data_IF_315345927209
#
_entry.id   IF_315345927209
#
_cell.length_a   1.000
_cell.length_b   1.000
_cell.length_c   1.000
_cell.angle_alpha   90.00
_cell.angle_beta   90.00
_cell.angle_gamma   90.00
#
_symmetry.space_group_name_H-M   'P 1'
#
loop_
_entity.id
_entity.type
_entity.pdbx_description
1 polymer ?
#
# COMPACT_ATOMS: atom_id res chain seq x y z
N UNK A 1 10.11 31.84 0.32
CA UNK A 1 10.32 31.17 -0.99
C UNK A 1 9.13 31.01 -1.87
N UNK A 2 9.15 32.04 -2.92
CA UNK A 2 7.61 31.85 -3.55
C UNK A 2 7.81 31.42 -5.10
N UNK A 3 6.57 30.80 -5.80
CA UNK A 3 6.80 30.17 -7.48
C UNK A 3 5.88 30.86 -7.68
N UNK A 4 6.58 30.87 -9.24
CA UNK A 4 5.87 31.67 -10.49
C UNK A 4 5.88 30.14 -11.67
N UNK A 5 4.51 30.05 -11.95
CA UNK A 5 4.40 29.28 -13.23
C UNK A 5 3.56 29.86 -13.95
N UNK A 6 4.18 30.11 -15.87
CA UNK A 6 3.64 30.70 -16.47
C UNK A 6 3.36 32.13 -16.28
N UNK A 7 3.76 33.14 -15.12
CA UNK A 7 3.45 33.91 -14.52
C UNK A 7 2.30 34.31 -13.43
N UNK A 8 1.97 33.06 -12.85
CA UNK A 8 0.86 33.31 -12.11
C UNK A 8 1.68 32.89 -10.65
N UNK A 9 1.23 33.54 -9.92
CA UNK A 9 2.44 33.55 -8.20
C UNK A 9 1.29 32.35 -7.94
N UNK A 10 2.39 31.83 -7.00
CA UNK A 10 1.91 30.90 -5.91
C UNK A 10 2.27 31.35 -4.70
N UNK A 11 1.44 31.60 -3.62
CA UNK A 11 1.95 32.25 -2.53
C UNK A 11 2.97 31.20 -1.12
N UNK A 12 3.52 31.40 -0.44
CA UNK A 12 4.05 30.45 0.60
C UNK A 12 2.96 29.90 1.48
N UNK A 13 1.90 30.84 1.49
CA UNK A 13 0.86 30.21 2.64
C UNK A 13 -0.20 28.57 1.41
N UNK A 14 -0.03 28.51 0.44
CA UNK A 14 -0.43 27.85 -0.45
C UNK A 14 0.06 26.68 -0.59
N UNK A 15 1.87 26.70 -0.62
CA UNK A 15 2.92 25.77 -0.49
C UNK A 15 2.78 25.14 0.81
N UNK A 16 2.77 25.33 2.08
CA UNK A 16 2.74 25.10 3.34
C UNK A 16 1.36 24.66 3.91
N UNK A 17 0.47 24.85 3.27
CA UNK A 17 -1.13 24.04 3.21
C UNK A 17 -0.77 22.94 2.75
N UNK A 18 -0.18 22.76 0.99
CA UNK A 18 -0.30 21.45 0.86
C UNK A 18 0.85 20.68 1.15
N UNK A 19 1.51 20.90 1.72
CA UNK A 19 2.92 20.59 2.03
C UNK A 19 2.12 20.05 3.73
N UNK A 20 1.33 20.55 4.29
CA UNK A 20 0.24 20.15 5.82
C UNK A 20 -0.37 18.61 5.50
N UNK A 21 -1.24 18.69 3.93
CA UNK A 21 -2.06 17.63 3.42
C UNK A 21 -1.05 16.34 3.42
N UNK A 22 0.48 16.72 2.47
CA UNK A 22 1.32 15.53 2.37
C UNK A 22 2.00 14.84 3.52
N UNK A 23 1.84 15.56 4.71
CA UNK A 23 3.32 15.34 5.79
C UNK A 23 3.10 13.69 6.06
N UNK A 24 1.48 13.34 6.43
CA UNK A 24 0.80 11.90 6.14
C UNK A 24 1.62 10.93 5.33
N UNK A 25 1.67 11.11 4.51
CA UNK A 25 2.29 10.34 2.78
C UNK A 25 3.97 10.57 3.11
N UNK A 26 4.77 11.74 3.27
CA UNK A 26 6.19 11.92 3.76
C UNK A 26 6.08 11.10 4.61
N UNK A 27 5.68 11.10 5.82
CA UNK A 27 5.96 9.95 6.91
C UNK A 27 6.03 9.01 7.12
N UNK A 28 4.99 8.16 5.41
CA UNK A 28 4.98 6.98 5.45
C UNK A 28 6.28 6.33 4.25
N UNK A 29 5.84 7.59 3.44
CA UNK A 29 7.24 7.20 2.21
C UNK A 29 8.97 7.18 2.71
N UNK A 30 9.13 8.28 4.02
CA UNK A 30 10.63 8.91 4.26
C UNK A 30 10.45 8.53 5.73
N UNK A 31 9.96 7.49 6.43
CA UNK A 31 10.50 6.92 7.81
C UNK A 31 11.96 7.07 8.50
N UNK A 32 12.74 6.96 7.42
CA UNK A 32 14.58 7.67 8.28
C UNK A 32 14.76 8.82 8.02
N UNK A 33 13.87 9.58 7.91
CA UNK A 33 14.22 10.96 7.60
C UNK A 33 13.66 11.30 9.26
N UNK A 34 14.69 12.58 9.69
CA UNK A 34 14.74 12.81 10.44
C UNK A 34 13.14 14.69 10.28
N UNK A 35 12.83 15.13 11.38
CA UNK A 35 11.37 15.61 11.31
C UNK A 35 11.97 16.89 10.48
N UNK A 36 12.30 17.36 10.54
CA UNK A 36 13.01 18.81 9.82
C UNK A 36 13.09 18.38 8.12
N UNK A 37 13.88 17.15 7.82
CA UNK A 37 14.29 16.80 6.62
C UNK A 37 12.58 16.56 6.09
N UNK A 38 11.60 15.59 7.13
CA UNK A 38 10.07 15.27 6.30
C UNK A 38 9.60 16.30 6.21
N UNK A 39 9.99 17.72 6.77
CA UNK A 39 9.22 18.89 6.63
C UNK A 39 9.74 19.46 5.15
N UNK A 40 10.94 19.72 4.67
CA UNK A 40 11.60 20.40 3.55
C UNK A 40 10.88 19.41 2.51
N UNK A 41 10.93 17.84 2.68
CA UNK A 41 10.19 17.00 1.45
C UNK A 41 8.90 17.08 1.37
N UNK A 42 8.45 17.11 2.30
CA UNK A 42 6.96 17.64 2.09
C UNK A 42 7.06 19.20 1.43
N UNK A 43 7.46 20.39 1.82
CA UNK A 43 7.21 21.31 1.03
C UNK A 43 7.55 21.10 -0.63
N UNK A 44 9.13 20.34 -0.62
CA UNK A 44 8.79 20.11 -2.58
C UNK A 44 7.91 19.35 -3.25
N UNK A 45 7.78 18.26 -2.15
CA UNK A 45 6.47 17.74 -2.76
C UNK A 45 5.40 18.37 -3.17
N UNK A 46 5.10 19.29 -2.43
CA UNK A 46 3.82 20.07 -2.37
C UNK A 46 4.07 21.44 -3.78
N UNK A 47 5.25 22.24 -4.21
CA UNK A 47 5.34 22.56 -5.25
C UNK A 47 5.72 21.44 -6.31
N UNK A 48 5.67 20.59 -6.58
CA UNK A 48 5.90 19.59 -7.36
C UNK A 48 4.23 19.41 -7.97
N UNK A 49 3.09 18.84 -6.54
CA UNK A 49 2.10 19.26 -7.07
C UNK A 49 1.17 20.36 -7.52
N UNK A 50 1.28 21.18 -7.05
CA UNK A 50 1.23 22.61 -7.09
C UNK A 50 1.24 22.72 -8.62
N UNK A 51 2.79 22.90 -9.13
CA UNK A 51 3.34 22.80 -10.55
C UNK A 51 2.16 21.88 -11.71
N UNK A 52 2.28 20.16 -11.37
CA UNK A 52 1.73 19.72 -12.03
C UNK A 52 0.21 20.05 -12.23
N UNK A 53 -0.48 20.08 -10.74
CA UNK A 53 -1.80 20.61 -11.37
C UNK A 53 -2.34 21.90 -12.13
N UNK A 54 -1.30 22.62 -11.45
CA UNK A 54 -1.49 24.25 -12.72
C UNK A 54 -1.17 24.12 -13.87
N UNK A 55 -0.58 23.31 -14.07
CA UNK A 55 -0.14 23.03 -16.09
C UNK A 55 -0.89 22.40 -16.33
N UNK A 56 -1.79 21.37 -15.72
CA UNK A 56 -2.99 20.78 -16.29
C UNK A 56 -4.02 21.29 -16.28
N UNK A 57 -4.60 22.22 -15.18
CA UNK A 57 -5.39 23.31 -15.56
C UNK A 57 -5.21 24.15 -16.39
N UNK A 58 -3.91 24.79 -16.49
CA UNK A 58 -3.82 25.97 -17.92
C UNK A 58 -4.08 24.63 -19.04
N UNK A 59 -3.52 23.69 -19.38
CA UNK A 59 -3.67 22.84 -20.57
C UNK A 59 -5.23 22.37 -20.91
N UNK A 60 -6.27 22.45 -19.68
CA UNK A 60 -7.69 21.76 -19.38
C UNK A 60 -8.28 23.12 -20.28
N UNK A 61 -7.92 24.58 -20.09
CA UNK A 61 -8.76 25.74 -20.27
C UNK A 61 -8.24 25.81 -22.42
N UNK A 62 -6.91 25.42 -22.67
CA UNK A 62 -6.66 25.34 -24.12
C UNK A 62 -7.10 24.38 -25.03
N UNK A 63 -7.49 23.28 -24.43
CA UNK A 63 -8.30 21.94 -25.30
C UNK A 63 -9.46 22.12 -24.93
N UNK A 64 -10.30 22.09 -23.84
CA UNK A 64 -11.55 22.40 -23.34
C UNK A 64 -12.19 23.99 -23.94
N UNK A 65 -12.53 24.07 -24.74
CA UNK A 65 -12.79 25.51 -24.89
C UNK A 65 -14.16 25.88 -25.09
N UNK A 66 -15.18 24.46 -25.64
CA UNK A 66 -16.49 24.81 -25.67
C UNK A 66 -17.22 24.22 -24.57
N UNK A 67 -17.64 25.55 -23.45
CA UNK A 67 -18.92 24.94 -22.50
C UNK A 67 -19.70 25.99 -22.58
N UNK A 68 -21.54 25.28 -22.86
CA UNK A 68 -22.29 26.52 -22.94
C UNK A 68 -22.22 26.64 -21.45
N UNK A 69 -23.45 28.05 -22.05
CA UNK A 69 -23.67 28.20 -20.78
C UNK A 69 -24.58 27.79 -19.59
N UNK A 70 -25.34 26.75 -20.57
CA UNK A 70 -26.45 25.85 -20.00
C UNK A 70 -25.90 24.51 -19.19
N UNK A 71 -24.79 24.33 -19.74
CA UNK A 71 -24.09 22.88 -19.30
C UNK A 71 -23.54 23.80 -17.87
N UNK A 72 -23.02 24.73 -17.62
CA UNK A 72 -22.12 25.33 -16.33
C UNK A 72 -23.37 25.96 -15.49
N UNK A 73 -24.86 25.89 -15.73
CA UNK A 73 -25.83 26.28 -15.06
C UNK A 73 -26.24 25.10 -14.77
N UNK A 74 -26.37 24.08 -15.31
CA UNK A 74 -26.87 22.52 -15.08
C UNK A 74 -26.14 22.05 -13.95
N UNK A 75 -24.37 22.40 -13.73
CA UNK A 75 -23.70 21.68 -12.99
C UNK A 75 -23.87 22.59 -11.16
N UNK A 76 -24.06 23.78 -11.50
CA UNK A 76 -24.21 24.56 -10.82
C UNK A 76 -25.65 24.44 -9.86
N UNK A 77 -26.59 23.70 -10.49
CA UNK A 77 -28.22 23.32 -9.90
C UNK A 77 -27.74 22.06 -9.28
N UNK A 78 -26.83 21.15 -9.77
CA UNK A 78 -26.48 19.97 -9.04
C UNK A 78 -25.67 20.06 -7.92
N UNK A 79 -24.93 21.27 -7.86
CA UNK A 79 -24.01 21.45 -6.99
C UNK A 79 -25.07 22.04 -5.68
N UNK A 80 -25.86 23.28 -6.45
CA UNK A 80 -26.86 23.73 -5.28
C UNK A 80 -27.51 22.86 -5.01
N UNK A 81 -27.98 22.34 -5.22
CA UNK A 81 -29.10 20.98 -4.90
C UNK A 81 -28.55 20.21 -3.55
N UNK A 82 -27.27 20.09 -3.09
CA UNK A 82 -26.56 19.29 -1.94
C UNK A 82 -26.43 20.16 -1.01
N UNK A 83 -27.01 21.12 -1.16
CA UNK A 83 -26.86 22.58 -0.44
C UNK A 83 -28.52 23.54 -0.32
N UNK A 84 -29.34 22.70 -0.23
CA UNK A 84 -31.01 22.99 -0.02
C UNK A 84 -31.31 23.92 -1.56
N UNK A 85 -30.98 23.63 -2.67
CA UNK A 85 -30.68 25.01 -3.29
C UNK A 85 -29.87 26.53 -3.50
N UNK A 86 -29.87 27.14 -4.43
CA UNK A 86 -28.98 28.18 -4.39
C UNK A 86 -28.95 29.06 -3.85
N UNK A 87 -30.09 29.24 -2.52
CA UNK A 87 -30.05 29.96 -1.37
C UNK A 87 -29.62 29.23 -0.31
N UNK A 88 -29.54 27.65 -0.27
CA UNK A 88 -28.95 27.10 0.76
C UNK A 88 -27.21 26.92 0.61
N UNK A 89 -26.93 27.02 -0.47
CA UNK A 89 -25.45 27.32 -0.98
C UNK A 89 -24.84 28.67 -0.93
N UNK A 90 -25.44 29.75 -1.30
CA UNK A 90 -25.13 31.07 -1.06
C UNK A 90 -24.72 31.20 0.66
N UNK A 91 -25.57 30.62 1.63
CA UNK A 91 -25.57 31.01 2.66
C UNK A 91 -24.50 29.82 3.48
N UNK A 92 -24.51 28.68 3.12
CA UNK A 92 -23.27 28.05 3.94
C UNK A 92 -21.87 28.10 3.88
N UNK A 93 -21.92 28.96 2.25
CA UNK A 93 -20.69 29.49 1.92
C UNK A 93 -19.60 30.62 1.76
N UNK A 94 -21.38 31.77 2.88
CA UNK A 94 -21.18 32.95 2.88
C UNK A 94 -20.88 34.00 1.56
N UNK A 95 -21.46 33.53 0.71
CA UNK A 95 -21.62 34.23 -0.08
C UNK A 95 -22.86 35.23 -0.85
N UNK A 96 -22.82 36.25 -2.06
CA UNK A 96 -24.14 36.81 -2.19
C UNK A 96 -24.45 36.53 -3.59
N UNK A 97 -25.58 37.20 -3.78
CA UNK A 97 -25.93 36.96 -5.47
C UNK A 97 -25.06 37.83 -6.74
N UNK A 98 -24.44 38.27 -5.89
CA UNK A 98 -23.18 39.22 -6.84
C UNK A 98 -21.82 38.18 -6.94
N UNK A 99 -21.82 37.05 -6.04
CA UNK A 99 -20.55 36.33 -6.54
C UNK A 99 -21.02 35.19 -7.45
N UNK A 100 -22.37 35.02 -7.71
CA UNK A 100 -22.40 33.91 -8.69
C UNK A 100 -22.06 33.61 -9.78
N UNK A 101 -21.30 34.89 -10.64
CA UNK A 101 -20.88 34.41 -11.96
C UNK A 101 -19.56 34.20 -11.81
N UNK A 102 -19.01 34.50 -10.71
CA UNK A 102 -17.60 34.11 -10.48
C UNK A 102 -17.86 32.20 -9.84
N UNK A 103 -18.73 32.12 -9.24
CA UNK A 103 -18.52 30.74 -8.88
C UNK A 103 -19.14 30.28 -9.63
N UNK A 104 -19.94 30.62 -10.84
CA UNK A 104 -20.23 29.91 -12.09
C UNK A 104 -18.99 29.97 -13.04
N UNK A 105 -17.92 30.91 -13.22
CA UNK A 105 -16.76 30.77 -13.57
C UNK A 105 -15.61 29.35 -12.94
N UNK A 106 -15.75 29.28 -11.76
CA UNK A 106 -14.62 28.65 -10.69
C UNK A 106 -15.52 27.05 -11.54
N UNK A 107 -16.60 26.84 -11.35
CA UNK A 107 -17.62 25.60 -12.14
C UNK A 107 -16.89 25.40 -13.23
N UNK A 108 -16.99 26.29 -14.12
CA UNK A 108 -16.89 26.21 -15.38
C UNK A 108 -15.24 25.41 -15.44
N UNK A 109 -14.35 26.42 -15.06
CA UNK A 109 -13.03 25.47 -14.94
C UNK A 109 -12.72 24.45 -14.41
N UNK A 110 -13.68 23.77 -13.35
CA UNK A 110 -13.75 22.45 -12.57
C UNK A 110 -14.56 21.16 -14.04
N UNK A 111 -15.17 21.97 -14.61
CA UNK A 111 -15.93 20.89 -16.16
C UNK A 111 -14.99 21.08 -17.02
N UNK A 112 -14.13 21.92 -17.17
CA UNK A 112 -13.07 21.78 -18.12
C UNK A 112 -12.08 20.94 -17.52
N UNK A 113 -11.41 20.80 -16.54
CA UNK A 113 -10.47 20.27 -16.23
C UNK A 113 -11.20 18.68 -15.82
N UNK A 114 -12.27 18.35 -15.19
CA UNK A 114 -12.64 17.22 -15.34
C UNK A 114 -12.65 16.30 -17.03
N UNK A 115 -13.54 16.85 -17.62
CA UNK A 115 -13.36 16.58 -18.67
C UNK A 115 -12.13 16.28 -19.75
N UNK A 116 -11.16 17.63 -19.73
CA UNK A 116 -9.62 17.13 -19.84
C UNK A 116 -9.36 15.89 -19.06
N UNK A 117 -8.61 15.47 -18.07
CA UNK A 117 -8.53 14.25 -17.42
C UNK A 117 -9.02 13.29 -17.72
N UNK A 118 -10.91 13.26 -17.98
CA UNK A 118 -11.32 11.96 -18.75
C UNK A 118 -10.43 11.89 -20.32
N UNK A 119 -10.96 12.54 -21.13
CA UNK A 119 -9.96 12.30 -22.11
C UNK A 119 -8.28 12.33 -22.33
N UNK A 120 -7.49 12.77 -21.46
CA UNK A 120 -6.56 11.87 -20.76
C UNK A 120 -6.31 10.76 -20.50
N UNK A 121 -7.41 9.98 -19.58
CA UNK A 121 -7.43 8.92 -19.39
C UNK A 121 -7.87 7.78 -20.58
N UNK A 122 -8.57 8.45 -21.70
CA UNK A 122 -8.82 7.34 -22.55
C UNK A 122 -8.10 7.32 -23.59
N UNK A 123 -6.90 8.06 -23.51
CA UNK A 123 -5.52 8.10 -23.78
C UNK A 123 -4.76 7.43 -23.70
N UNK A 124 -4.78 6.47 -22.08
CA UNK A 124 -3.99 5.68 -21.73
C UNK A 124 -4.13 4.53 -22.38
N UNK A 125 -2.73 4.07 -22.73
CA UNK A 125 -2.46 2.42 -23.66
C UNK A 125 -3.45 1.20 -22.73
N UNK A 126 -3.99 0.71 -23.50
CA UNK A 126 -4.90 -0.83 -22.40
C UNK A 126 -4.19 -1.89 -22.48
N UNK A 127 -4.18 -2.63 -21.50
CA UNK A 127 -3.48 -3.95 -21.34
C UNK A 127 -4.17 -4.99 -22.11
N UNK A 128 -3.11 -5.22 -22.56
CA UNK A 128 -3.83 -6.82 -23.64
C UNK A 128 -3.58 -8.04 -23.04
N UNK A 129 -4.80 -9.15 -23.48
CA UNK A 129 -4.24 -10.35 -22.41
C UNK A 129 -2.71 -10.77 -22.83
N UNK A 130 -2.51 -10.79 -23.55
CA UNK A 130 -1.00 -11.16 -23.75
C UNK A 130 0.09 -10.63 -22.81
N UNK A 131 -0.06 -9.19 -22.70
CA UNK A 131 0.84 -8.61 -21.56
C UNK A 131 0.72 -8.99 -20.08
N UNK A 132 -0.97 -9.40 -19.55
CA UNK A 132 -1.04 -10.32 -18.80
C UNK A 132 -0.40 -11.57 -18.17
N UNK A 133 -0.75 -12.17 -19.19
CA UNK A 133 0.01 -13.68 -19.41
C UNK A 133 1.38 -13.92 -19.32
N UNK A 134 1.97 -12.76 -19.99
CA UNK A 134 3.29 -12.93 -19.95
C UNK A 134 3.99 -12.65 -18.48
N UNK A 135 3.42 -11.19 -17.90
CA UNK A 135 3.74 -11.36 -16.60
C UNK A 135 3.48 -12.49 -16.12
N UNK A 136 2.29 -12.75 -15.86
CA UNK A 136 2.30 -14.30 -14.61
C UNK A 136 3.35 -15.18 -15.40
N UNK A 137 3.44 -15.45 -16.26
CA UNK A 137 4.80 -16.79 -16.54
C UNK A 137 5.91 -15.82 -16.25
N UNK A 138 6.54 -14.95 -16.25
CA UNK A 138 7.32 -14.34 -15.54
C UNK A 138 7.28 -14.05 -14.09
N UNK A 139 6.04 -14.48 -13.32
CA UNK A 139 6.24 -14.09 -12.12
C UNK A 139 5.47 -15.29 -11.67
N UNK A 140 5.48 -16.55 -11.79
CA UNK A 140 5.10 -17.53 -11.51
C UNK A 140 5.04 -17.74 -10.16
N UNK A 141 6.57 -17.42 -9.59
CA UNK A 141 6.51 -17.56 -8.00
C UNK A 141 5.54 -16.62 -7.35
N UNK A 142 5.33 -15.60 -7.80
CA UNK A 142 4.33 -14.80 -7.03
C UNK A 142 3.15 -15.07 -6.78
N UNK A 143 2.52 -15.99 -7.61
CA UNK A 143 1.27 -16.25 -7.88
C UNK A 143 0.76 -17.64 -7.24
N UNK A 144 2.04 -18.53 -7.08
CA UNK A 144 1.42 -19.60 -6.28
C UNK A 144 0.87 -19.36 -4.73
N UNK A 145 0.14 -20.23 -4.05
CA UNK A 145 -0.59 -20.15 -2.80
C UNK A 145 0.83 -20.45 -1.89
N UNK A 146 0.07 -19.78 -0.75
CA UNK A 146 1.26 -20.03 -0.25
C UNK A 146 1.56 -21.57 0.61
N UNK A 147 2.39 -22.13 0.80
CA UNK A 147 3.21 -22.90 1.73
C UNK A 147 2.18 -23.58 3.21
N UNK A 148 2.18 -24.74 3.09
CA UNK A 148 1.48 -25.26 4.23
C UNK A 148 2.33 -26.05 4.75
N UNK A 149 2.51 -25.78 6.12
CA UNK A 149 3.18 -26.98 7.30
C UNK A 149 2.50 -27.88 8.10
N UNK A 150 2.82 -29.40 8.21
CA UNK A 150 2.66 -29.57 9.54
C UNK A 150 3.20 -29.91 10.42
N UNK A 151 3.40 -29.39 11.52
CA UNK A 151 4.55 -29.65 12.37
C UNK A 151 3.87 -30.18 14.01
N UNK A 152 4.60 -30.90 14.33
CA UNK A 152 4.57 -31.05 16.05
C UNK A 152 6.18 -30.29 16.59
N UNK A 153 5.55 -29.70 18.29
CA UNK A 153 7.15 -29.18 19.09
C UNK A 153 6.50 -29.69 20.39
N UNK A 154 7.56 -29.31 20.74
CA UNK A 154 8.21 -29.42 22.22
C UNK A 154 8.50 -27.68 22.66
N UNK A 155 8.15 -27.17 23.51
CA UNK A 155 8.32 -25.70 24.10
C UNK A 155 8.51 -25.27 25.45
N UNK A 156 8.90 -24.60 26.17
CA UNK A 156 9.39 -24.15 27.22
C UNK A 156 9.58 -22.56 27.31
N UNK A 157 8.36 -22.29 27.44
CA UNK A 157 7.89 -20.61 27.77
C UNK A 157 9.68 -19.67 28.20
N UNK A 158 9.68 -18.40 28.15
CA UNK A 158 10.58 -17.52 28.55
C UNK A 158 9.61 -16.22 29.03
N UNK A 159 8.29 -16.28 28.73
CA UNK A 159 7.27 -14.94 29.38
C UNK A 159 7.06 -15.79 30.61
N UNK A 160 6.11 -14.85 31.77
CA UNK A 160 5.32 -14.57 32.91
C UNK A 160 6.55 -15.02 33.81
N UNK A 161 7.71 -14.84 33.91
CA UNK A 161 8.33 -14.80 34.72
C UNK A 161 9.21 -15.95 34.73
N UNK A 162 9.53 -17.18 33.92
CA UNK A 162 10.08 -17.94 33.68
C UNK A 162 11.35 -17.82 33.48
N UNK A 163 12.39 -18.85 34.19
CA UNK A 163 14.30 -18.09 33.99
C UNK A 163 14.19 -18.73 32.78
N UNK A 164 14.73 -17.82 32.13
CA UNK A 164 15.10 -18.37 30.44
C UNK A 164 16.34 -19.50 30.74
N UNK A 165 17.33 -19.54 31.49
CA UNK A 165 18.49 -20.65 31.78
C UNK A 165 17.47 -21.67 32.14
N UNK A 166 16.04 -21.99 32.73
CA UNK A 166 16.01 -23.22 33.29
C UNK A 166 15.01 -23.62 32.13
N UNK A 167 14.19 -22.77 31.50
CA UNK A 167 13.24 -22.78 30.10
C UNK A 167 14.38 -23.46 29.18
N UNK A 168 15.88 -23.31 28.81
CA UNK A 168 17.20 -23.59 27.66
C UNK A 168 17.52 -24.52 28.20
N UNK A 169 17.82 -24.74 29.67
CA UNK A 169 17.94 -26.63 30.00
C UNK A 169 16.91 -27.36 29.96
N UNK A 170 15.79 -27.55 30.37
CA UNK A 170 14.66 -27.78 30.04
C UNK A 170 14.53 -28.78 28.36
N UNK A 171 14.95 -27.80 27.60
CA UNK A 171 14.80 -27.74 25.98
C UNK A 171 15.79 -28.26 25.45
N UNK A 172 17.11 -28.39 26.39
CA UNK A 172 18.62 -29.07 25.97
C UNK A 172 18.01 -30.48 26.25
N UNK A 173 17.82 -30.76 27.60
CA UNK A 173 17.20 -31.88 27.92
C UNK A 173 16.11 -32.83 27.60
N UNK A 174 15.55 -32.38 26.71
CA UNK A 174 14.25 -32.72 25.92
C UNK A 174 14.95 -33.33 24.68
N UNK A 175 15.91 -32.31 23.96
CA UNK A 175 16.80 -33.07 23.26
C UNK A 175 17.23 -34.18 22.95
N UNK A 176 18.05 -34.52 24.18
CA UNK A 176 18.99 -35.55 24.71
C UNK A 176 17.60 -36.68 24.44
N UNK A 177 17.01 -36.32 25.29
CA UNK A 177 15.45 -37.28 25.23
C UNK A 177 15.27 -38.08 24.13
N UNK A 178 15.12 -36.80 23.07
CA UNK A 178 14.78 -37.34 21.93
C UNK A 178 15.89 -38.14 20.86
N UNK A 179 17.22 -37.96 21.08
CA UNK A 179 18.42 -38.42 20.23
C UNK A 179 18.49 -39.80 20.98
N UNK A 180 18.34 -40.24 22.61
CA UNK A 180 17.96 -41.66 22.68
C UNK A 180 16.85 -42.18 22.38
N UNK A 181 15.88 -41.74 21.37
CA UNK A 181 14.91 -42.99 20.91
C UNK A 181 13.48 -42.59 21.62
N UNK A 182 12.90 -41.57 22.23
CA UNK A 182 11.88 -41.23 23.17
C UNK A 182 11.10 -40.35 21.89
N UNK A 183 9.93 -40.88 22.11
CA UNK A 183 9.18 -39.82 21.08
C UNK A 183 8.89 -38.88 21.28
N UNK A 184 8.72 -37.78 20.62
CA UNK A 184 8.16 -36.06 20.57
C UNK A 184 6.92 -36.57 21.44
N UNK A 185 5.94 -37.06 20.90
CA UNK A 185 4.62 -36.84 21.35
C UNK A 185 4.65 -37.10 23.23
N UNK A 186 5.41 -37.92 23.34
CA UNK A 186 5.63 -38.49 25.02
C UNK A 186 6.42 -37.21 25.66
N UNK A 187 7.36 -36.62 25.17
CA UNK A 187 8.06 -35.56 25.65
C UNK A 187 7.16 -34.28 25.53
N UNK A 188 6.28 -33.61 24.57
CA UNK A 188 5.41 -32.81 24.75
C UNK A 188 4.39 -33.09 25.50
N UNK A 189 3.75 -34.23 25.40
CA UNK A 189 2.88 -34.53 26.59
C UNK A 189 2.97 -34.71 28.04
N UNK A 190 4.40 -34.43 28.09
CA UNK A 190 5.10 -35.32 30.42
C UNK A 190 5.59 -33.83 30.24
N UNK A 191 6.38 -32.80 29.33
CA UNK A 191 7.24 -32.11 30.20
C UNK A 191 6.83 -30.79 29.62
N UNK A 192 6.50 -30.44 28.04
CA UNK A 192 6.12 -29.29 27.37
C UNK A 192 5.56 -28.30 28.31
N UNK A 193 5.38 -26.61 27.76
CA UNK A 193 5.01 -26.18 28.70
C UNK A 193 3.02 -25.63 28.08
N UNK A 194 3.33 -26.38 26.71
CA UNK A 194 2.01 -26.49 25.59
C UNK A 194 1.97 -27.59 25.72
N UNK A 195 0.70 -28.64 27.03
CA UNK A 195 0.80 -29.75 26.75
C UNK A 195 -0.20 -30.19 25.57
N UNK A 196 -0.70 -31.46 25.31
CA UNK A 196 -1.62 -31.74 24.58
C UNK A 196 -1.56 -32.34 22.67
N UNK A 197 -2.28 -33.63 22.87
CA UNK A 197 -2.04 -33.86 20.95
C UNK A 197 -0.92 -33.92 20.69
N UNK A 198 0.26 -34.54 21.73
CA UNK A 198 1.81 -34.67 21.60
C UNK A 198 2.69 -33.97 20.96
N UNK A 199 1.80 -32.40 20.99
CA UNK A 199 2.50 -31.11 20.41
C UNK A 199 2.38 -31.05 19.11
N UNK A 200 1.21 -31.85 18.23
CA UNK A 200 0.85 -31.72 17.29
C UNK A 200 -0.18 -30.17 16.55
N UNK A 201 0.70 -29.30 15.85
CA UNK A 201 0.16 -27.72 16.07
C UNK A 201 -1.03 -27.96 14.21
N UNK A 202 -0.87 -29.30 14.37
CA UNK A 202 -1.69 -29.30 12.53
C UNK A 202 -1.32 -28.56 11.43
N UNK A 203 -1.96 -28.90 10.50
CA UNK A 203 -1.64 -27.91 9.64
C UNK A 203 -1.84 -26.28 9.28
N UNK A 204 -0.88 -25.82 8.91
CA UNK A 204 -1.04 -23.94 9.21
C UNK A 204 -0.33 -23.40 7.83
N UNK A 205 -0.69 -22.27 7.39
CA UNK A 205 -0.06 -21.64 6.33
C UNK A 205 1.56 -20.75 6.74
N UNK A 206 2.07 -21.11 5.64
CA UNK A 206 3.19 -19.79 5.63
C UNK A 206 2.71 -19.05 6.24
N UNK A 207 3.44 -18.00 6.89
CA UNK A 207 3.01 -16.54 7.47
C UNK A 207 1.97 -16.55 9.01
N UNK A 208 1.88 -17.64 9.51
CA UNK A 208 0.72 -18.07 10.84
C UNK A 208 1.13 -18.18 11.69
N UNK A 209 2.77 -18.41 11.43
CA UNK A 209 4.17 -18.60 12.94
C UNK A 209 5.10 -17.39 13.27
N UNK A 210 5.24 -17.57 14.19
CA UNK A 210 6.59 -16.17 14.07
C UNK A 210 7.58 -16.80 13.10
N UNK A 211 8.39 -15.78 12.62
CA UNK A 211 9.60 -15.99 11.25
C UNK A 211 10.70 -17.01 11.87
N UNK A 212 10.94 -16.90 13.50
CA UNK A 212 11.99 -17.85 13.61
C UNK A 212 11.35 -19.19 14.33
N UNK A 213 10.35 -19.92 13.68
CA UNK A 213 9.63 -21.15 13.91
C UNK A 213 9.65 -21.24 12.58
N UNK A 214 8.89 -20.38 11.83
CA UNK A 214 8.92 -21.16 10.10
C UNK A 214 10.59 -21.21 9.23
N UNK A 215 11.93 -19.80 9.57
CA UNK A 215 12.54 -20.29 8.92
C UNK A 215 13.36 -21.69 9.87
N UNK A 216 13.40 -22.02 10.84
CA UNK A 216 13.70 -23.49 11.16
C UNK A 216 13.12 -25.01 10.83
N UNK A 217 11.52 -24.53 10.06
CA UNK A 217 10.95 -25.69 9.79
C UNK A 217 11.05 -25.52 7.94
N UNK A 218 11.40 -24.51 7.51
CA UNK A 218 12.13 -24.19 6.05
C UNK A 218 13.63 -24.61 5.66
N UNK A 219 13.98 -25.23 7.28
CA UNK A 219 15.73 -25.68 6.39
C UNK A 219 14.92 -27.52 6.88
N UNK A 220 14.22 -27.66 7.64
CA UNK A 220 13.96 -29.15 7.56
C UNK A 220 13.58 -29.75 6.80
N UNK A 221 13.75 -31.44 6.51
CA UNK A 221 13.23 -32.36 6.12
C UNK A 221 11.86 -32.72 6.75
N UNK A 222 10.75 -33.47 5.79
CA UNK A 222 9.80 -34.20 6.32
C UNK A 222 10.31 -35.35 7.51
N UNK A 223 10.19 -35.36 8.18
CA UNK A 223 10.17 -35.96 9.39
C UNK A 223 11.30 -35.70 10.15
N UNK A 224 12.16 -35.10 10.23
CA UNK A 224 13.07 -34.50 10.81
C UNK A 224 13.03 -33.15 11.58
N UNK A 225 13.87 -33.55 13.15
CA UNK A 225 13.18 -33.06 13.83
C UNK A 225 14.54 -31.73 14.27
N UNK A 226 14.34 -30.80 14.46
CA UNK A 226 15.46 -29.57 14.78
C UNK A 226 16.21 -29.71 16.00
N UNK A 227 17.09 -29.10 16.35
CA UNK A 227 18.11 -28.28 17.65
C UNK A 227 16.78 -27.66 18.41
N UNK A 228 17.35 -27.18 19.69
CA UNK A 228 16.81 -26.14 20.19
C UNK A 228 17.07 -24.71 19.43
N UNK A 229 16.16 -24.11 19.40
CA UNK A 229 16.09 -22.82 19.18
C UNK A 229 15.20 -21.85 19.66
N UNK A 230 15.39 -20.87 19.73
CA UNK A 230 14.86 -19.82 20.13
C UNK A 230 13.55 -18.47 19.52
N UNK A 231 12.55 -18.53 20.00
CA UNK A 231 11.31 -17.40 19.81
C UNK A 231 11.29 -16.33 20.76
N UNK A 232 10.43 -15.77 20.31
CA UNK A 232 10.20 -14.28 21.40
C UNK A 232 9.34 -15.38 22.60
N UNK A 233 8.41 -16.30 22.30
CA UNK A 233 7.56 -16.88 23.40
C UNK A 233 8.80 -18.10 24.24
N UNK A 234 9.82 -18.52 24.07
CA UNK A 234 10.73 -18.99 24.65
C UNK A 234 11.59 -20.34 23.49
N UNK A 235 12.14 -21.32 24.07
CA UNK A 235 12.94 -22.32 23.46
C UNK A 235 11.80 -23.21 23.30
N UNK A 236 12.29 -24.16 22.00
CA UNK A 236 11.90 -25.03 20.95
C UNK A 236 12.40 -25.85 20.76
N UNK A 237 11.85 -27.25 20.26
CA UNK A 237 12.39 -28.05 19.23
C UNK A 237 11.02 -28.60 18.51
N UNK A 238 11.48 -28.37 17.33
CA UNK A 238 9.94 -28.46 16.11
C UNK A 238 10.33 -30.12 15.33
N UNK A 239 9.49 -30.35 14.72
CA UNK A 239 9.51 -31.91 13.74
C UNK A 239 8.21 -31.13 12.98
N UNK A 240 8.84 -31.13 11.51
CA UNK A 240 8.27 -31.12 10.59
C UNK A 240 7.82 -32.45 9.89
N UNK A 241 6.13 -32.65 10.17
CA UNK A 241 5.98 -33.80 10.00
C UNK A 241 5.34 -33.90 8.61
N UNK A 242 5.05 -32.18 7.94
CA UNK A 242 4.99 -32.87 5.98
C UNK A 242 4.45 -31.17 5.86
N UNK A 243 4.71 -31.34 4.49
CA UNK A 243 4.94 -29.92 3.93
C UNK A 243 3.93 -30.23 2.25
N UNK A 244 3.57 -29.14 2.01
CA UNK A 244 2.54 -28.87 0.58
C UNK A 244 2.85 -27.55 0.36
N UNK A 245 3.89 -27.95 -0.64
CA UNK A 245 4.02 -26.45 -1.75
C UNK A 245 2.88 -25.95 -1.86
N UNK A 246 2.70 -24.62 -2.18
CA UNK A 246 1.87 -23.83 -2.80
C UNK A 246 1.54 -23.63 -4.09
N UNK A 247 0.48 -24.08 -4.25
CA UNK A 247 -0.03 -24.64 -6.11
C UNK A 247 -0.04 -23.27 -6.98
N UNK A 248 0.51 -23.09 -7.99
CA UNK A 248 0.14 -21.87 -8.91
C UNK A 248 -0.80 -21.81 -9.48
N UNK A 249 -1.30 -20.73 -8.94
CA UNK A 249 -3.03 -19.75 -9.16
C UNK A 249 -3.05 -20.15 -10.40
N UNK A 250 -4.46 -20.37 -11.23
CA UNK A 250 -4.68 -20.42 -12.43
C UNK A 250 -4.86 -18.76 -13.02
N UNK A 251 -4.34 -18.42 -14.04
CA UNK A 251 -4.12 -17.45 -14.70
C UNK A 251 -5.40 -16.49 -14.43
N UNK A 252 -6.61 -17.19 -14.52
CA UNK A 252 -8.30 -16.46 -14.40
C UNK A 252 -8.60 -16.11 -13.10
N UNK A 253 -8.11 -16.59 -12.25
CA UNK A 253 -8.43 -15.77 -10.72
C UNK A 253 -7.17 -14.64 -10.61
N UNK A 254 -6.22 -14.88 -10.70
CA UNK A 254 -5.11 -13.76 -10.71
C UNK A 254 -5.07 -13.00 -11.67
N UNK A 255 -5.21 -12.98 -12.73
CA UNK A 255 -5.03 -12.23 -13.84
C UNK A 255 -6.15 -10.95 -13.73
N UNK A 256 -7.23 -10.90 -13.23
CA UNK A 256 -7.78 -9.42 -12.74
C UNK A 256 -7.14 -8.45 -11.87
N UNK A 257 -6.03 -9.36 -11.06
CA UNK A 257 -5.36 -8.03 -10.24
C UNK A 257 -4.25 -7.71 -10.64
N UNK A 258 -3.30 -8.59 -12.12
CA UNK A 258 -2.13 -8.57 -12.71
C UNK A 258 -2.61 -6.91 -13.37
N UNK A 259 -3.97 -6.81 -14.36
CA UNK A 259 -4.16 -6.48 -15.22
C UNK A 259 -4.59 -5.48 -14.69
N UNK A 260 -4.94 -4.86 -13.26
CA UNK A 260 -5.34 -3.52 -12.78
C UNK A 260 -4.17 -2.88 -12.24
N UNK A 261 -3.39 -3.89 -11.90
CA UNK A 261 -1.74 -3.67 -11.23
C UNK A 261 -1.20 -3.04 -13.23
N UNK A 262 -1.27 -3.59 -13.77
CA UNK A 262 -0.71 -2.85 -15.51
C UNK A 262 -1.15 -1.53 -15.74
N UNK A 263 -2.82 -2.08 -15.55
CA UNK A 263 -3.44 -0.25 -16.17
C UNK A 263 -3.46 0.59 -15.19
N UNK A 264 -3.13 0.66 -13.84
CA UNK A 264 -2.08 1.42 -13.07
C UNK A 264 -0.83 2.23 -13.13
N UNK A 265 -0.25 1.27 -13.48
CA UNK A 265 1.69 1.23 -13.74
C UNK A 265 1.36 2.44 -15.08
N UNK A 266 0.59 1.81 -16.32
CA UNK A 266 0.68 2.46 -17.32
C UNK A 266 -0.09 4.17 -17.57
N UNK A 267 -0.65 3.82 -16.43
CA UNK A 267 -1.61 5.51 -16.22
C UNK A 267 -0.64 6.64 -15.58
N UNK A 268 -0.08 5.62 -14.34
CA UNK A 268 0.84 6.41 -14.06
C UNK A 268 1.72 6.87 -14.54
N UNK A 269 2.32 6.04 -15.48
CA UNK A 269 3.57 6.69 -16.84
C UNK A 269 2.79 7.60 -17.51
N UNK A 270 1.65 7.59 -18.21
CA UNK A 270 1.24 8.48 -19.01
C UNK A 270 1.06 9.84 -19.00
N UNK A 271 0.60 9.86 -17.47
CA UNK A 271 0.48 11.45 -16.44
C UNK A 271 1.67 11.66 -16.25
N UNK A 272 2.79 11.25 -16.24
CA UNK A 272 4.14 11.37 -15.76
C UNK A 272 4.75 12.00 -17.24
N UNK A 273 4.23 11.38 -18.03
CA UNK A 273 5.23 12.04 -19.44
C UNK A 273 4.22 12.92 -19.99
N UNK A 274 2.96 12.98 -19.76
CA UNK A 274 2.15 14.53 -19.87
C UNK A 274 2.54 15.71 -19.01
N UNK A 275 2.66 15.50 -17.83
CA UNK A 275 3.01 16.29 -17.11
C UNK A 275 4.46 16.84 -17.56
N UNK A 276 5.63 15.90 -17.47
CA UNK A 276 6.81 16.39 -18.41
C UNK A 276 7.13 16.82 -19.55
N UNK A 277 6.20 17.30 -20.12
CA UNK A 277 6.02 17.37 -21.55
C UNK A 277 5.51 18.49 -21.50
N UNK A 278 4.47 19.21 -20.66
CA UNK A 278 3.95 20.08 -20.19
C UNK A 278 4.68 21.05 -19.32
N UNK A 279 6.09 20.60 -18.39
CA UNK A 279 6.58 21.33 -17.57
C UNK A 279 8.13 22.23 -18.17
N UNK A 280 8.24 20.95 -19.33
CA UNK A 280 9.32 21.58 -20.71
C UNK A 280 9.23 22.41 -21.47
N UNK A 281 7.59 22.94 -21.66
CA UNK A 281 7.24 24.08 -22.19
C UNK A 281 6.75 25.62 -21.44
N UNK A 282 6.48 25.12 -19.96
CA UNK A 282 6.72 25.93 -18.80
C UNK A 282 7.99 26.93 -17.98
N UNK A 283 7.19 28.20 -18.15
CA UNK A 283 8.11 29.09 -17.20
C UNK A 283 7.54 28.96 -15.79
N UNK A 284 8.73 28.17 -15.35
CA UNK A 284 8.82 27.83 -14.06
C UNK A 284 9.62 28.45 -12.81
N UNK A 285 9.68 29.72 -12.15
CA UNK A 285 10.87 30.27 -11.18
C UNK A 285 10.57 30.22 -9.76
N UNK A 286 11.54 29.58 -9.25
CA UNK A 286 11.58 29.45 -7.96
C UNK A 286 12.00 30.84 -7.44
N UNK A 287 11.67 31.34 -6.33
CA UNK A 287 12.25 32.65 -5.82
C UNK A 287 11.77 32.77 -4.47
#
# INVERSE_FOLDING_TARGET
MSLTINGFKVGKDAILQEAQRLAEEVNQQFPWLDPIARKLQAEDMAKDRIIEHRLLFEESRKQIQELTKDEVESEFKQIAKQHGGEKGFLKKFSLSQSDLPNVKLEIADDVRFQRFMDALNQQVPSVPDEEVAAIFQHNEQAYRAVDQFKASHIVYHTNNGQDRSEAKKKAQDALIRLQSGEALEKIADEDSDCPGQGGDLGWFAEGYMVQEFEDVLNQLQIGATSKVFETPFGFHIARLDDKKTGELQPLELVGPTIRKELEKQKRDAFFRETVAALKESADIQYN
#
